data_IF_704281468677
#
_entry.id   IF_704281468677
#
_cell.length_a   1.000
_cell.length_b   1.000
_cell.length_c   1.000
_cell.angle_alpha   90.00
_cell.angle_beta   90.00
_cell.angle_gamma   90.00
#
_symmetry.space_group_name_H-M   'P 1'
#
loop_
_entity.id
_entity.type
_entity.pdbx_description
1 polymer ?
#
# COMPACT_ATOMS: atom_id res chain seq x y z
N UNK A 1 60.87 31.55 7.47
CA UNK A 1 60.58 31.95 6.33
C UNK A 1 59.16 30.83 5.54
N UNK A 2 58.48 30.43 6.17
CA UNK A 2 58.04 29.83 6.05
C UNK A 2 56.29 29.71 5.33
N UNK A 3 56.65 29.45 3.84
CA UNK A 3 55.06 30.07 2.60
C UNK A 3 54.16 28.62 2.77
N UNK A 4 53.22 29.10 3.35
CA UNK A 4 51.97 28.11 3.30
C UNK A 4 51.90 27.10 2.32
N UNK A 5 52.47 26.45 2.05
CA UNK A 5 52.05 24.31 1.22
C UNK A 5 50.55 24.17 1.18
N UNK A 6 49.81 25.07 1.93
CA UNK A 6 48.55 24.11 2.45
C UNK A 6 47.31 25.19 1.55
N UNK A 7 47.35 26.31 1.33
CA UNK A 7 46.78 27.21 0.34
C UNK A 7 46.78 26.94 -1.03
N UNK A 8 47.79 26.45 -1.09
CA UNK A 8 48.36 25.72 -2.99
C UNK A 8 47.41 24.48 -3.23
N UNK A 9 47.41 23.74 -2.55
CA UNK A 9 46.82 22.41 -2.51
C UNK A 9 44.96 22.73 -2.43
N UNK A 10 44.46 23.34 -2.51
CA UNK A 10 42.81 23.87 -2.15
C UNK A 10 42.61 24.38 -3.73
N UNK A 11 43.71 25.28 -4.33
CA UNK A 11 43.03 25.76 -5.47
C UNK A 11 43.15 24.98 -6.75
N UNK A 12 43.76 23.76 -6.74
CA UNK A 12 44.02 22.11 -7.68
C UNK A 12 42.72 21.69 -7.86
N UNK A 13 41.99 21.55 -6.85
CA UNK A 13 40.57 20.55 -6.63
C UNK A 13 39.50 21.48 -7.48
N UNK A 14 39.42 22.93 -7.81
CA UNK A 14 38.21 24.12 -8.30
C UNK A 14 38.70 23.73 -9.75
N UNK A 15 39.61 23.72 -10.09
CA UNK A 15 39.64 23.69 -11.78
C UNK A 15 39.43 22.75 -12.26
N UNK A 16 39.44 21.79 -11.77
CA UNK A 16 38.83 20.78 -12.62
C UNK A 16 37.86 19.94 -12.56
N UNK A 17 36.81 20.99 -11.99
CA UNK A 17 35.16 20.15 -12.38
C UNK A 17 34.99 20.30 -13.50
N UNK A 18 34.34 19.38 -14.51
CA UNK A 18 34.24 19.36 -15.99
C UNK A 18 33.15 20.45 -15.77
N UNK A 19 32.67 21.35 -16.97
CA UNK A 19 31.83 22.25 -16.77
C UNK A 19 30.57 21.88 -16.76
N UNK A 20 29.72 22.12 -15.85
CA UNK A 20 28.13 21.63 -16.15
C UNK A 20 27.44 21.74 -17.54
N UNK A 21 27.25 20.37 -18.28
CA UNK A 21 26.74 20.47 -19.54
C UNK A 21 25.74 21.43 -19.40
N UNK A 22 24.73 21.59 -20.20
CA UNK A 22 23.13 22.20 -20.73
C UNK A 22 22.20 20.84 -20.25
N UNK A 23 22.72 19.34 -20.98
CA UNK A 23 22.07 18.31 -21.10
C UNK A 23 22.12 17.59 -19.52
N UNK A 24 22.64 18.05 -18.69
CA UNK A 24 22.94 17.33 -17.45
C UNK A 24 21.58 18.16 -16.51
N UNK A 25 21.82 19.78 -16.79
CA UNK A 25 20.32 21.01 -16.12
C UNK A 25 18.95 19.80 -17.03
N UNK A 26 19.07 19.57 -18.04
CA UNK A 26 17.70 18.81 -18.64
C UNK A 26 17.44 18.14 -17.81
N UNK A 27 18.11 17.01 -17.90
CA UNK A 27 18.14 15.91 -17.18
C UNK A 27 17.77 16.11 -15.89
N UNK A 28 18.04 17.04 -14.63
CA UNK A 28 17.44 16.99 -13.70
C UNK A 28 16.18 17.70 -13.82
N UNK A 29 15.91 18.53 -14.71
CA UNK A 29 14.45 18.93 -14.52
C UNK A 29 13.83 17.93 -15.22
N UNK A 30 13.68 16.83 -16.13
CA UNK A 30 13.21 15.75 -16.31
C UNK A 30 12.93 14.83 -15.28
N UNK A 31 13.70 14.51 -14.83
CA UNK A 31 13.84 14.04 -13.24
C UNK A 31 13.03 14.31 -12.65
N UNK A 32 12.93 15.46 -12.41
CA UNK A 32 12.09 16.54 -11.11
C UNK A 32 10.89 16.71 -11.74
N UNK A 33 10.43 16.85 -12.86
CA UNK A 33 9.06 16.73 -13.61
C UNK A 33 8.44 15.35 -13.35
N UNK A 34 9.23 14.26 -13.67
CA UNK A 34 9.02 13.07 -13.77
C UNK A 34 8.35 12.79 -12.42
N UNK A 35 9.56 13.12 -11.10
CA UNK A 35 8.94 12.74 -10.06
C UNK A 35 7.85 13.64 -9.04
N UNK A 36 7.29 14.52 -10.00
CA UNK A 36 5.96 15.46 -9.47
C UNK A 36 4.90 15.03 -10.03
N UNK A 37 5.32 14.36 -11.59
CA UNK A 37 3.96 13.52 -12.00
C UNK A 37 3.92 12.15 -11.19
N UNK A 38 4.88 11.48 -11.09
CA UNK A 38 4.38 10.60 -9.93
C UNK A 38 4.00 10.76 -8.81
N UNK A 39 4.14 11.56 -7.95
CA UNK A 39 3.46 12.28 -6.90
C UNK A 39 2.41 12.56 -7.02
N UNK A 40 2.14 13.26 -7.82
CA UNK A 40 0.26 13.63 -8.82
C UNK A 40 -0.85 12.63 -8.76
N UNK A 41 -0.59 11.59 -8.87
CA UNK A 41 -1.39 10.49 -8.72
C UNK A 41 -1.32 10.23 -7.13
N UNK A 42 -1.85 11.06 -6.69
CA UNK A 42 -2.44 10.68 -5.10
C UNK A 42 -3.33 10.09 -5.39
N UNK A 43 -3.03 8.50 -5.21
CA UNK A 43 -4.03 7.28 -4.77
C UNK A 43 -4.59 8.07 -3.39
N UNK A 44 -6.31 8.10 -3.76
CA UNK A 44 -6.89 8.37 -2.72
C UNK A 44 -6.00 7.37 -1.47
N UNK A 45 -5.61 7.70 -0.52
CA UNK A 45 -4.74 6.91 0.60
C UNK A 45 -6.45 6.34 1.00
N UNK A 46 -6.32 4.39 1.60
CA UNK A 46 -7.31 4.07 1.69
C UNK A 46 -7.03 4.33 3.46
N UNK A 47 -7.99 4.26 4.42
CA UNK A 47 -8.40 4.35 5.59
C UNK A 47 -8.46 3.44 6.54
N UNK A 48 -7.29 2.79 6.60
CA UNK A 48 -7.02 1.15 7.67
C UNK A 48 -7.75 1.25 8.75
N UNK A 49 -7.88 2.36 9.39
CA UNK A 49 -8.67 2.76 10.89
C UNK A 49 -10.31 2.16 10.36
N UNK A 50 -10.98 2.69 9.71
CA UNK A 50 -12.21 2.75 8.78
C UNK A 50 -12.47 1.01 8.72
N UNK A 51 -11.16 0.48 8.15
CA UNK A 51 -11.41 -1.10 7.64
C UNK A 51 -11.92 -1.64 8.89
N UNK A 52 -10.55 -1.45 10.26
CA UNK A 52 -10.58 -1.92 11.12
C UNK A 52 -11.91 -2.09 12.08
N UNK A 53 -12.27 -0.78 12.02
CA UNK A 53 -14.02 -0.81 12.89
C UNK A 53 -14.64 -1.30 11.88
N UNK A 54 -14.67 -1.48 10.95
CA UNK A 54 -16.34 -2.15 9.97
C UNK A 54 -15.77 -3.46 10.32
N UNK A 55 -15.00 -4.28 10.47
CA UNK A 55 -14.36 -5.43 10.55
C UNK A 55 -15.22 -6.07 11.40
N UNK A 56 -14.48 -5.25 12.95
CA UNK A 56 -14.26 -5.97 13.57
C UNK A 56 -14.90 -4.60 15.10
N UNK A 57 -14.78 -3.69 15.33
CA UNK A 57 -15.36 -2.34 15.46
C UNK A 57 -14.09 -2.62 16.73
N UNK A 58 -12.89 -2.86 15.92
CA UNK A 58 -11.50 -2.87 16.80
C UNK A 58 -11.21 -3.68 17.99
N UNK A 59 -11.76 -4.75 17.64
CA UNK A 59 -11.43 -5.75 18.80
C UNK A 59 -10.41 -7.12 17.82
N UNK A 60 -9.54 -7.01 18.51
CA UNK A 60 -7.96 -7.56 17.93
C UNK A 60 -8.65 -9.19 18.54
N UNK A 61 -9.63 -9.68 19.07
CA UNK A 61 -9.85 -10.92 19.34
C UNK A 61 -10.81 -11.31 18.92
N UNK A 62 -11.30 -10.63 17.39
CA UNK A 62 -12.93 -10.74 17.10
C UNK A 62 -12.33 -12.25 16.04
N UNK A 63 -13.32 -12.78 16.32
CA UNK A 63 -13.80 -14.21 15.39
C UNK A 63 -14.89 -14.60 14.70
N UNK A 64 -15.06 -14.89 13.44
CA UNK A 64 -16.33 -15.36 12.79
C UNK A 64 -16.07 -16.64 12.82
N UNK A 65 -17.01 -17.63 13.11
CA UNK A 65 -17.20 -19.04 12.78
C UNK A 65 -17.44 -19.34 11.42
N UNK A 66 -18.21 -18.89 10.53
CA UNK A 66 -18.44 -18.86 9.06
C UNK A 66 -17.27 -18.82 7.96
N UNK A 67 -16.60 -17.98 8.14
CA UNK A 67 -15.29 -17.30 7.41
C UNK A 67 -14.05 -18.00 7.82
N UNK A 68 -14.08 -18.04 9.46
CA UNK A 68 -13.30 -18.92 10.03
C UNK A 68 -11.78 -17.28 10.16
N UNK A 69 -12.34 -15.85 9.88
CA UNK A 69 -11.97 -14.80 9.54
C UNK A 69 -11.34 -14.01 11.30
N UNK A 70 -10.41 -13.71 11.37
CA UNK A 70 -9.78 -13.18 13.28
C UNK A 70 -9.26 -12.07 12.72
N UNK A 71 -9.33 -11.14 14.04
CA UNK A 71 -8.78 -10.09 14.27
C UNK A 71 -9.11 -8.73 13.91
N UNK A 72 -8.76 -7.87 14.04
CA UNK A 72 -8.69 -6.54 13.59
C UNK A 72 -9.13 -6.62 12.46
N UNK A 73 -8.71 -6.92 11.79
CA UNK A 73 -8.95 -6.66 9.96
C UNK A 73 -9.72 -7.90 9.26
N UNK A 74 -10.41 -9.10 10.00
CA UNK A 74 -10.58 -10.00 9.96
C UNK A 74 -10.16 -11.03 8.63
N UNK A 75 -8.86 -10.88 8.86
CA UNK A 75 -7.45 -11.69 8.02
C UNK A 75 -8.64 -13.53 7.99
N UNK A 76 -8.77 -13.85 6.53
CA UNK A 76 -9.39 -15.37 6.71
C UNK A 76 -8.33 -15.92 6.59
N UNK A 77 -8.54 -17.54 6.79
CA UNK A 77 -7.36 -18.59 6.61
C UNK A 77 -6.99 -18.76 4.62
N UNK A 78 -7.36 -18.73 4.05
CA UNK A 78 -7.00 -18.13 2.60
C UNK A 78 -5.89 -16.82 2.80
N UNK A 79 -6.32 -16.20 3.26
CA UNK A 79 -5.70 -14.53 3.03
C UNK A 79 -3.72 -14.84 3.62
N UNK A 80 -3.96 -15.35 4.85
CA UNK A 80 -2.87 -15.78 5.51
C UNK A 80 -2.13 -16.11 4.66
N UNK A 81 -2.57 -17.98 4.02
CA UNK A 81 -1.89 -18.65 3.18
C UNK A 81 -1.24 -17.97 2.36
N UNK A 82 -2.11 -17.40 0.89
CA UNK A 82 -1.49 -16.41 0.34
C UNK A 82 -0.58 -15.47 0.64
N UNK A 83 -0.54 -14.60 1.90
CA UNK A 83 0.22 -13.84 2.50
C UNK A 83 1.50 -14.63 3.17
N UNK A 84 1.51 -15.79 3.50
CA UNK A 84 3.11 -16.87 4.25
C UNK A 84 3.57 -16.88 2.63
N UNK A 85 2.68 -17.34 1.39
CA UNK A 85 3.95 -17.92 0.69
C UNK A 85 4.23 -16.83 -0.27
N UNK A 86 3.45 -15.45 -0.48
CA UNK A 86 4.18 -14.01 -0.37
C UNK A 86 5.60 -14.06 0.24
N UNK A 87 5.19 -13.50 1.13
CA UNK A 87 6.37 -13.36 2.42
C UNK A 87 7.64 -13.72 2.67
N UNK A 88 6.92 -15.52 2.72
CA UNK A 88 7.75 -16.83 2.93
C UNK A 88 7.87 -16.47 4.28
N UNK A 89 6.85 -16.51 4.82
CA UNK A 89 6.27 -16.18 6.62
C UNK A 89 5.40 -17.62 6.43
N UNK A 90 5.90 -17.95 8.10
CA UNK A 90 5.05 -19.55 8.30
C UNK A 90 4.23 -18.57 9.62
N UNK A 91 3.02 -17.32 9.53
CA UNK A 91 2.52 -17.13 10.46
C UNK A 91 1.32 -18.43 10.69
N UNK A 92 0.50 -18.86 11.99
CA UNK A 92 -0.07 -19.49 11.82
C UNK A 92 -1.83 -18.87 12.12
N UNK A 93 -2.79 -19.49 12.20
CA UNK A 93 -4.16 -19.21 12.42
C UNK A 93 -4.44 -18.15 14.07
N UNK A 94 -3.44 -18.69 14.86
CA UNK A 94 -3.90 -18.06 15.78
C UNK A 94 -2.68 -16.85 16.33
N UNK A 95 -1.76 -16.22 15.46
CA UNK A 95 -0.95 -15.46 15.60
C UNK A 95 -1.83 -14.47 14.79
N UNK A 96 -2.89 -14.49 13.87
CA UNK A 96 -3.77 -13.89 13.43
C UNK A 96 -4.69 -12.63 14.74
N UNK A 97 -4.44 -13.07 16.07
CA UNK A 97 -5.51 -12.41 17.04
C UNK A 97 -3.98 -11.33 17.35
N UNK A 98 -2.33 -11.12 17.31
CA UNK A 98 -1.87 -10.30 17.14
C UNK A 98 -2.18 -8.85 16.24
N UNK A 99 -2.34 -7.75 17.03
CA UNK A 99 -2.74 -6.85 16.32
C UNK A 99 -1.93 -6.58 15.45
N UNK A 100 -0.56 -6.54 15.67
CA UNK A 100 0.75 -6.28 14.99
C UNK A 100 0.87 -6.81 13.11
N UNK A 101 0.40 -8.49 13.45
CA UNK A 101 0.94 -9.47 12.57
C UNK A 101 -0.38 -9.03 11.64
N UNK A 102 -1.84 -9.00 12.56
CA UNK A 102 -3.27 -8.80 11.52
C UNK A 102 -2.89 -7.79 10.34
N UNK A 103 -2.56 -6.48 11.44
CA UNK A 103 -2.58 -5.19 10.41
C UNK A 103 -1.17 -5.35 9.42
N UNK A 104 -0.04 -6.10 9.66
CA UNK A 104 0.83 -6.13 8.23
C UNK A 104 0.00 -6.76 7.23
N UNK A 105 -0.70 -8.30 7.64
CA UNK A 105 -1.47 -9.09 6.36
C UNK A 105 -2.06 -8.13 5.70
N UNK A 106 -3.44 -7.41 6.40
CA UNK A 106 -4.52 -6.81 5.67
C UNK A 106 -3.67 -5.22 5.03
N UNK A 107 -2.71 -4.45 5.62
CA UNK A 107 -1.98 -3.86 4.42
C UNK A 107 -1.30 -4.30 3.60
N UNK A 108 -0.94 -5.72 3.36
CA UNK A 108 -0.17 -5.73 2.28
C UNK A 108 -1.64 -6.64 1.09
N UNK A 109 -2.36 -7.11 1.63
CA UNK A 109 -3.53 -7.64 0.80
C UNK A 109 -4.55 -6.13 0.34
N UNK A 110 -4.61 -4.93 1.21
CA UNK A 110 -5.11 -4.34 0.62
C UNK A 110 -4.53 -3.41 -0.81
N UNK A 111 -3.05 -3.20 -0.21
CA UNK A 111 -2.07 -2.20 -0.93
C UNK A 111 -1.47 -2.92 -1.98
N UNK A 112 -1.53 -4.12 -1.69
CA UNK A 112 -0.36 -4.90 -2.47
C UNK A 112 -1.35 -5.87 -3.69
N UNK A 113 -1.64 -6.51 -2.69
CA UNK A 113 -2.38 -8.26 -3.65
C UNK A 113 -3.85 -7.82 -3.79
N UNK A 114 -4.82 -7.24 -3.37
CA UNK A 114 -5.74 -6.82 -4.77
C UNK A 114 -5.59 -5.90 -5.64
N UNK A 115 -4.13 -4.90 -5.47
CA UNK A 115 -4.41 -4.00 -6.66
C UNK A 115 -3.64 -4.46 -7.57
N UNK A 116 -2.92 -5.60 -7.66
CA UNK A 116 -2.06 -6.85 -8.48
C UNK A 116 -3.32 -7.57 -9.23
N UNK A 117 -4.25 -7.77 -8.38
CA UNK A 117 -5.37 -8.29 -9.17
C UNK A 117 -5.85 -7.42 -9.93
N UNK A 118 -6.27 -6.78 -9.80
CA UNK A 118 -6.96 -6.00 -10.17
C UNK A 118 -6.36 -5.46 -11.43
N UNK A 119 -5.07 -4.63 -11.19
CA UNK A 119 -4.20 -4.55 -12.71
C UNK A 119 -3.85 -6.44 -13.64
N UNK A 120 -4.28 -7.14 -13.14
CA UNK A 120 -4.13 -8.55 -14.36
C UNK A 120 -5.44 -8.40 -14.72
N UNK A 121 -6.29 -8.19 -14.24
CA UNK A 121 -7.56 -8.40 -14.99
C UNK A 121 -8.11 -6.69 -15.39
N UNK A 122 -7.03 -6.19 -15.39
CA UNK A 122 -7.53 -4.85 -16.59
C UNK A 122 -8.46 -4.26 -15.60
N UNK A 123 -8.83 -4.20 -14.64
CA UNK A 123 -10.13 -3.23 -13.75
C UNK A 123 -8.92 -2.17 -12.94
N UNK A 124 -9.96 -0.77 -12.66
CA UNK A 124 -9.25 -0.01 -12.22
C UNK A 124 -9.11 -0.20 -10.42
N UNK A 125 -8.00 0.57 -9.80
CA UNK A 125 -8.01 0.33 -9.29
C UNK A 125 -8.29 1.53 -8.07
N UNK A 126 -9.81 1.90 -8.04
CA UNK A 126 -10.41 2.65 -7.12
C UNK A 126 -10.68 2.21 -5.94
N UNK A 127 -10.75 3.08 -4.97
CA UNK A 127 -11.15 2.98 -3.32
C UNK A 127 -12.03 1.72 -3.09
N UNK A 128 -13.46 2.19 -4.26
CA UNK A 128 -14.43 1.20 -4.11
C UNK A 128 -14.02 0.07 -4.72
N UNK A 129 -13.60 -0.41 -5.49
CA UNK A 129 -13.10 -1.79 -6.41
C UNK A 129 -12.22 -2.65 -5.28
N UNK A 130 -11.33 -2.08 -4.28
CA UNK A 130 -10.48 -2.27 -3.67
C UNK A 130 -11.24 -2.99 -2.46
N UNK A 131 -12.36 -2.02 -1.72
CA UNK A 131 -13.27 -2.28 -1.00
C UNK A 131 -14.22 -3.11 -1.39
N UNK A 132 -14.17 -3.42 -2.65
CA UNK A 132 -15.47 -4.55 -2.70
C UNK A 132 -14.65 -6.11 -2.89
N UNK A 133 -13.46 -5.84 -3.51
CA UNK A 133 -12.48 -7.28 -3.34
C UNK A 133 -12.56 -7.63 -2.16
N UNK A 134 -11.85 -6.84 -1.30
CA UNK A 134 -11.55 -6.70 0.25
C UNK A 134 -12.73 -7.86 1.14
N UNK A 135 -14.32 -7.02 1.08
CA UNK A 135 -15.22 -7.64 1.59
C UNK A 135 -16.07 -8.80 1.19
N UNK A 136 -16.19 -9.08 -0.12
CA UNK A 136 -17.19 -9.58 -1.45
C UNK A 136 -16.19 -10.66 -2.48
N UNK A 137 -14.81 -10.09 -2.24
CA UNK A 137 -13.89 -10.81 -3.21
C UNK A 137 -14.07 -10.62 -4.97
N UNK A 138 -12.64 -10.35 -5.14
CA UNK A 138 -12.30 -9.57 -6.32
C UNK A 138 -13.22 -10.43 -7.82
N UNK A 139 -13.79 -11.09 -7.42
CA UNK A 139 -14.92 -11.86 -8.81
C UNK A 139 -15.94 -10.90 -9.18
N UNK A 140 -16.39 -10.27 -7.77
CA UNK A 140 -17.52 -9.51 -8.46
C UNK A 140 -16.94 -8.05 -8.83
N UNK A 141 -16.19 -7.95 -8.90
CA UNK A 141 -15.02 -6.90 -9.90
C UNK A 141 -14.88 -7.13 -11.37
N UNK A 142 -14.55 -8.09 -11.27
CA UNK A 142 -13.90 -8.86 -12.54
C UNK A 142 -15.51 -9.06 -13.16
N UNK A 143 -15.90 -9.80 -12.67
CA UNK A 143 -17.22 -10.15 -13.91
C UNK A 143 -18.52 -9.18 -13.44
N UNK A 144 -18.52 -8.11 -12.94
CA UNK A 144 -19.01 -6.90 -12.87
C UNK A 144 -20.61 -7.69 -12.28
N UNK A 145 -20.02 -8.26 -11.00
CA UNK A 145 -21.23 -8.91 -10.32
C UNK A 145 -22.27 -8.39 -9.96
N UNK A 146 -23.55 -8.89 -9.61
CA UNK A 146 -24.55 -7.62 -8.66
C UNK A 146 -23.74 -7.29 -6.91
N UNK A 147 -23.94 -6.35 -5.93
CA UNK A 147 -23.20 -7.06 -5.28
C UNK A 147 -23.94 -6.59 -4.53
N UNK A 148 -23.58 -7.86 -2.79
CA UNK A 148 -24.69 -8.22 -2.16
C UNK A 148 -25.09 -6.98 -1.15
N UNK A 149 -25.63 -6.96 -0.55
CA UNK A 149 -26.42 -5.55 0.30
C UNK A 149 -25.46 -5.67 1.37
N UNK A 150 -24.67 -6.36 2.15
CA UNK A 150 -23.73 -6.56 2.76
C UNK A 150 -22.61 -5.73 2.11
N UNK A 151 -22.12 -5.97 1.37
CA UNK A 151 -20.98 -4.94 0.41
C UNK A 151 -21.33 -3.65 0.24
N UNK A 152 -22.42 -3.83 -0.27
CA UNK A 152 -23.62 -1.98 -0.12
C UNK A 152 -23.00 -0.87 0.94
N UNK A 153 -23.62 -2.09 2.21
CA UNK A 153 -23.09 -1.47 3.64
C UNK A 153 -21.73 -0.97 3.65
N UNK A 154 -21.51 -1.73 3.59
CA UNK A 154 -19.88 -1.91 4.08
C UNK A 154 -19.08 -0.33 3.13
N UNK A 155 -19.20 -0.31 1.94
CA UNK A 155 -18.81 0.47 1.25
C UNK A 155 -19.77 1.76 1.90
N UNK A 156 -20.62 2.00 2.33
CA UNK A 156 -21.22 2.60 2.97
C UNK A 156 -20.78 3.40 4.26
N UNK A 157 -20.84 2.80 5.34
CA UNK A 157 -19.90 2.79 6.43
C UNK A 157 -18.29 3.02 6.37
N UNK A 158 -17.88 3.18 5.12
CA UNK A 158 -16.76 3.57 4.94
C UNK A 158 -16.53 4.98 4.72
N UNK A 159 -17.48 5.25 3.98
CA UNK A 159 -17.67 6.61 3.00
C UNK A 159 -18.03 7.50 4.71
N UNK A 160 -18.65 6.83 5.28
CA UNK A 160 -19.06 7.20 6.53
C UNK A 160 -18.58 7.83 7.46
N UNK A 161 -17.22 7.06 7.76
CA UNK A 161 -16.05 7.14 8.23
C UNK A 161 -15.27 8.26 7.79
N UNK A 162 -15.39 8.40 6.63
CA UNK A 162 -14.27 9.54 6.09
C UNK A 162 -14.75 10.69 5.90
N UNK A 163 -16.07 11.07 6.35
CA UNK A 163 -16.68 12.43 6.44
C UNK A 163 -15.92 13.93 7.15
#
# INVERSE_FOLDING_TARGET
MGIDKRRHKMNIYQDNLPPFKPYMIGLLIFMGIFFFIVRGCIAEEINLDAIAFIESSNDSLAYNQTSEARGLYQITPVCLEEYNNYNRTDYTKADLFSEGINKEIAIWYITIRIPQMLRYFNKERSIRNILISYNAGINYVVKNLPLPKETIDYIDKYNWYNR
#
